data_IF_552569891259
#
_entry.id   IF_552569891259
#
_cell.length_a   1.000
_cell.length_b   1.000
_cell.length_c   1.000
_cell.angle_alpha   90.00
_cell.angle_beta   90.00
_cell.angle_gamma   90.00
#
_symmetry.space_group_name_H-M   'P 1'
#
loop_
_entity.id
_entity.type
_entity.pdbx_description
1 polymer ?
#
# COMPACT_ATOMS: atom_id res chain seq x y z
N UNK A 1 3.59 11.03 1.22
CA UNK A 1 3.14 9.50 1.24
C UNK A 1 2.44 9.00 2.55
N UNK A 2 1.94 8.20 2.23
CA UNK A 2 1.26 7.40 3.01
C UNK A 2 1.53 5.95 2.53
N UNK A 3 1.12 4.84 3.79
CA UNK A 3 1.43 3.56 3.62
C UNK A 3 0.84 3.17 4.68
N UNK A 4 0.30 2.03 4.22
CA UNK A 4 -0.25 0.29 5.08
C UNK A 4 0.29 -0.63 5.15
N UNK A 5 1.11 -1.52 6.24
CA UNK A 5 2.24 -2.60 6.56
C UNK A 5 1.08 -3.81 7.09
N UNK A 6 1.27 -4.56 6.62
CA UNK A 6 0.93 -6.16 7.15
C UNK A 6 2.00 -6.43 7.45
N UNK A 7 1.53 -6.84 9.60
CA UNK A 7 2.96 -7.09 10.14
C UNK A 7 3.34 -8.49 10.95
N UNK A 8 3.62 -9.51 11.13
CA UNK A 8 3.80 -10.56 11.94
C UNK A 8 3.61 -9.43 13.71
N UNK A 9 2.69 -9.53 14.19
CA UNK A 9 3.14 -9.50 15.81
C UNK A 9 3.92 -9.32 16.60
N UNK A 10 4.33 -11.12 16.21
CA UNK A 10 5.34 -11.62 17.04
C UNK A 10 6.63 -12.14 16.79
N UNK A 11 6.83 -11.97 15.71
CA UNK A 11 8.27 -12.02 14.96
C UNK A 11 8.57 -10.71 14.31
N UNK A 12 7.77 -9.60 14.36
CA UNK A 12 8.40 -8.36 14.31
C UNK A 12 8.76 -8.02 12.37
N UNK A 13 7.93 -8.87 11.83
CA UNK A 13 8.41 -9.26 10.41
C UNK A 13 7.40 -8.56 10.05
N UNK A 14 7.75 -7.71 8.45
CA UNK A 14 7.03 -7.27 7.74
C UNK A 14 6.40 -8.31 6.30
N UNK A 15 5.22 -8.21 6.18
CA UNK A 15 4.49 -9.55 5.91
C UNK A 15 4.08 -8.68 4.28
N UNK A 16 3.60 -7.76 4.70
CA UNK A 16 3.39 -7.38 2.69
C UNK A 16 2.79 -5.28 3.66
N UNK A 17 3.13 -4.55 2.03
CA UNK A 17 3.22 -3.35 2.18
C UNK A 17 2.64 -2.69 0.82
N UNK A 18 2.33 -1.45 1.26
CA UNK A 18 1.89 -0.24 0.45
C UNK A 18 2.79 0.76 0.45
N UNK A 19 2.85 1.66 0.03
CA UNK A 19 3.19 3.12 -0.01
C UNK A 19 2.46 3.86 -1.58
N UNK A 20 1.76 4.76 -1.45
CA UNK A 20 1.10 5.37 -2.34
C UNK A 20 1.16 7.19 -1.93
N UNK A 21 1.48 7.73 -2.94
CA UNK A 21 1.62 9.28 -2.97
C UNK A 21 2.87 9.63 -2.71
N UNK A 22 3.84 8.66 -2.76
CA UNK A 22 5.23 8.40 -2.78
C UNK A 22 6.26 7.13 -2.43
N UNK A 23 7.50 7.06 -2.43
CA UNK A 23 7.98 6.20 -1.41
C UNK A 23 8.18 6.17 -0.14
N UNK A 24 8.03 5.37 0.09
CA UNK A 24 8.31 5.13 1.54
C UNK A 24 9.64 4.02 2.33
N UNK A 25 11.11 4.60 1.81
CA UNK A 25 12.15 3.47 2.03
C UNK A 25 12.44 3.03 3.43
N UNK A 26 11.97 3.60 4.36
CA UNK A 26 12.35 3.80 5.44
C UNK A 26 11.69 4.22 6.26
N UNK A 27 10.57 3.25 7.05
CA UNK A 27 9.89 3.37 8.19
C UNK A 27 10.02 2.68 9.16
N UNK A 28 10.21 3.32 10.52
CA UNK A 28 9.86 3.07 11.70
C UNK A 28 8.73 2.85 12.17
N UNK A 29 8.69 1.16 12.61
CA UNK A 29 7.67 0.56 13.06
C UNK A 29 7.84 -0.35 14.77
N UNK A 30 6.91 0.22 15.47
CA UNK A 30 6.77 -0.47 16.78
C UNK A 30 7.32 -1.90 16.71
N UNK A 31 8.38 -2.03 17.94
CA UNK A 31 9.20 -3.22 18.02
C UNK A 31 9.63 -3.74 16.29
N UNK A 32 9.64 -3.41 15.39
CA UNK A 32 11.13 -3.79 14.65
C UNK A 32 12.06 -2.99 15.22
N UNK A 33 13.42 -4.12 15.00
CA UNK A 33 14.70 -3.78 15.19
C UNK A 33 15.46 -2.88 14.44
N UNK A 34 15.13 -2.88 13.04
CA UNK A 34 15.26 -1.76 11.66
C UNK A 34 14.36 -1.46 11.04
N UNK A 35 14.59 -0.25 10.41
CA UNK A 35 13.08 0.67 9.43
C UNK A 35 13.26 -0.24 8.69
N UNK A 36 11.65 -0.32 7.82
CA UNK A 36 11.57 -1.04 6.39
C UNK A 36 11.21 0.04 5.32
N UNK A 37 11.28 -0.94 4.52
CA UNK A 37 10.57 -0.11 2.93
C UNK A 37 9.02 -0.36 2.86
N UNK A 38 8.21 0.28 2.72
CA UNK A 38 6.78 0.04 2.28
C UNK A 38 6.71 0.00 0.86
N UNK A 39 7.73 0.06 0.10
CA UNK A 39 7.78 -0.04 -1.38
C UNK A 39 8.02 -1.24 -1.74
N UNK A 40 7.10 -1.61 -2.31
CA UNK A 40 7.33 -2.90 -3.04
C UNK A 40 7.73 -3.49 -4.54
N UNK A 41 9.05 -3.47 -4.47
CA UNK A 41 9.89 -3.37 -6.07
C UNK A 41 10.25 -1.75 -6.93
N UNK A 42 8.63 -1.90 -7.44
CA UNK A 42 9.20 -0.36 -7.97
C UNK A 42 7.58 0.42 -7.15
N UNK A 43 8.23 1.59 -6.50
CA UNK A 43 7.31 2.37 -6.13
C UNK A 43 5.53 2.83 -7.12
N UNK A 44 4.50 3.14 -6.56
CA UNK A 44 3.10 3.24 -7.62
C UNK A 44 3.48 4.93 -7.88
N UNK A 45 2.57 4.92 -8.79
CA UNK A 45 2.46 6.65 -9.11
C UNK A 45 0.93 7.05 -8.82
N UNK A 46 0.05 5.95 -8.55
CA UNK A 46 -0.78 5.87 -8.39
C UNK A 46 -1.35 6.95 -6.67
N UNK A 47 -2.16 7.74 -6.36
CA UNK A 47 -3.08 8.71 -5.39
C UNK A 47 -4.23 8.32 -5.64
N UNK A 48 -4.74 8.50 -3.87
CA UNK A 48 -5.75 8.16 -3.50
C UNK A 48 -6.27 9.62 -2.87
N UNK A 49 -6.93 10.54 -3.81
CA UNK A 49 -6.91 11.95 -3.81
C UNK A 49 -8.34 12.71 -4.57
N UNK A 50 -8.86 11.39 -5.39
CA UNK A 50 -10.02 11.55 -5.40
C UNK A 50 -11.60 11.23 -5.02
N UNK A 51 -12.27 12.24 -4.42
CA UNK A 51 -13.48 11.89 -4.05
C UNK A 51 -14.71 10.50 -4.70
N UNK A 52 -14.39 10.45 -5.77
CA UNK A 52 -14.89 9.38 -6.28
C UNK A 52 -14.20 8.24 -7.39
N UNK A 53 -13.28 7.83 -6.58
CA UNK A 53 -12.21 6.83 -6.98
C UNK A 53 -11.61 6.47 -5.67
N UNK A 54 -10.58 5.22 -5.80
CA UNK A 54 -10.49 4.63 -4.94
C UNK A 54 -8.60 3.69 -5.03
N UNK A 55 -8.01 3.84 -4.32
CA UNK A 55 -6.66 2.72 -4.83
C UNK A 55 -7.36 1.74 -4.67
N UNK A 56 -6.66 0.58 -6.03
CA UNK A 56 -7.52 -0.74 -5.77
C UNK A 56 -6.23 -1.56 -6.89
N UNK A 57 -6.84 -2.83 -6.08
CA UNK A 57 -5.07 -3.86 -6.90
C UNK A 57 -5.98 -3.91 -8.61
N UNK A 58 -4.76 -3.82 -9.25
CA UNK A 58 -5.67 -3.93 -10.75
C UNK A 58 -5.45 -5.06 -11.08
N UNK A 59 -4.74 -6.12 -10.58
CA UNK A 59 -4.99 -7.27 -11.43
C UNK A 59 -4.47 -8.52 -9.83
N UNK A 60 -5.56 -9.28 -9.73
CA UNK A 60 -5.23 -10.93 -8.85
C UNK A 60 -4.33 -11.55 -8.65
N UNK A 61 -3.31 -10.68 -8.81
CA UNK A 61 -1.96 -11.17 -8.80
C UNK A 61 -0.54 -10.54 -8.32
N UNK A 62 0.01 -10.88 -7.54
CA UNK A 62 1.26 -10.02 -7.19
C UNK A 62 2.74 -10.33 -7.82
N UNK A 63 2.86 -9.15 -8.39
CA UNK A 63 4.17 -8.95 -9.03
C UNK A 63 5.17 -8.62 -8.84
N UNK A 64 5.24 -8.32 -6.96
CA UNK A 64 6.14 -7.97 -5.82
C UNK A 64 6.73 -6.02 -6.49
N UNK A 65 5.33 -5.68 -7.41
CA UNK A 65 6.06 -4.24 -8.05
C UNK A 65 4.41 -3.59 -7.59
N UNK A 66 4.71 -2.50 -6.73
CA UNK A 66 3.74 -1.31 -6.24
C UNK A 66 2.63 -1.03 -7.73
N UNK A 67 3.88 -0.28 -9.08
CA UNK A 67 3.73 0.22 -9.99
C UNK A 67 2.36 -0.33 -11.08
N UNK A 68 2.96 -1.91 -10.71
CA UNK A 68 2.46 -3.35 -11.77
C UNK A 68 0.69 -3.17 -10.96
N UNK A 69 0.74 -3.33 -9.35
CA UNK A 69 0.11 -3.53 -8.89
C UNK A 69 -1.43 -3.29 -8.54
N UNK A 70 -0.97 -1.61 -8.22
CA UNK A 70 -1.93 -0.88 -7.85
C UNK A 70 -2.16 0.04 -8.59
N UNK A 71 -3.54 0.48 -8.87
CA UNK A 71 -3.86 1.68 -9.58
C UNK A 71 -5.13 2.42 -9.49
N UNK A 72 -5.47 3.99 -9.52
CA UNK A 72 -6.66 4.59 -9.60
C UNK A 72 -7.83 3.70 -10.24
N UNK A 73 -8.56 3.23 -9.53
CA UNK A 73 -10.21 2.55 -9.74
C UNK A 73 -11.46 3.38 -9.70
N UNK A 74 -11.76 4.43 -10.98
CA UNK A 74 -12.63 5.57 -11.05
C UNK A 74 -13.59 4.75 -10.64
N UNK A 75 -14.24 3.47 -10.30
CA UNK A 75 -15.28 3.05 -9.82
C UNK A 75 -14.96 2.53 -8.48
N UNK A 76 -15.52 3.42 -7.36
CA UNK A 76 -15.76 2.93 -6.48
C UNK A 76 -15.99 1.41 -6.05
N UNK A 77 -15.45 0.25 -5.27
CA UNK A 77 -16.14 -1.05 -5.39
C UNK A 77 -17.23 -0.73 -4.34
N UNK A 78 -18.27 -1.86 -4.67
CA UNK A 78 -19.88 -1.48 -4.09
C UNK A 78 -19.27 -1.68 -2.81
N UNK A 79 -20.10 -0.42 -1.81
CA UNK A 79 -19.23 0.04 -0.62
C UNK A 79 -19.53 1.53 -0.44
N UNK A 80 -20.74 1.54 -0.41
CA UNK A 80 -21.10 3.33 0.11
C UNK A 80 -20.34 3.46 1.43
N UNK A 81 -20.13 4.83 1.45
CA UNK A 81 -19.64 4.79 2.94
C UNK A 81 -20.37 4.77 4.60
N UNK A 82 -19.82 4.18 4.56
CA UNK A 82 -19.84 3.56 6.43
C UNK A 82 -20.47 4.74 6.82
N UNK A 83 -21.93 4.82 7.52
CA UNK A 83 -22.53 6.19 8.19
C UNK A 83 -22.05 6.37 9.35
#
# INVERSE_FOLDING_TARGET
PDGIALVDGVTKTLIDAVSYEGAMTSVSLAGFAAPVSLVEGTATTAADNASTASLCRRANQDTNSAAADWMMCATSTPGAANP
#
